data_IF_450676637047
#
_entry.id   IF_450676637047
#
_cell.length_a   1.000
_cell.length_b   1.000
_cell.length_c   1.000
_cell.angle_alpha   90.00
_cell.angle_beta   90.00
_cell.angle_gamma   90.00
#
_symmetry.space_group_name_H-M   'P 1'
#
loop_
_entity.id
_entity.type
_entity.pdbx_description
1 polymer ?
#
# COMPACT_ATOMS: atom_id res chain seq x y z
N UNK A 1 -12.25 1.09 -1.65
CA UNK A 1 -12.06 0.15 -2.66
C UNK A 1 -11.68 -1.01 -1.08
N UNK A 2 -11.51 -2.23 -1.31
CA UNK A 2 -11.49 -3.40 -0.64
C UNK A 2 -10.05 -3.81 -0.14
N UNK A 3 -10.13 -5.19 0.08
CA UNK A 3 -8.44 -5.54 0.56
C UNK A 3 -8.41 -6.49 -0.95
N UNK A 4 -9.87 -7.17 -0.96
CA UNK A 4 -9.92 -8.19 -2.30
C UNK A 4 -9.52 -7.17 -3.42
N UNK A 5 -9.26 -6.30 -4.14
CA UNK A 5 -9.36 -5.25 -4.73
C UNK A 5 -7.09 -5.73 -5.77
N UNK A 6 -6.81 -6.26 -4.22
CA UNK A 6 -5.73 -6.26 -4.76
C UNK A 6 -4.97 -7.25 -5.42
N UNK A 7 -5.83 -8.52 -5.37
CA UNK A 7 -5.68 -9.81 -6.19
C UNK A 7 -6.24 -9.71 -7.88
N UNK A 8 -6.93 -8.38 -7.81
CA UNK A 8 -7.35 -8.76 -9.14
C UNK A 8 -6.49 -7.32 -10.37
N UNK A 9 -5.13 -6.46 -9.40
CA UNK A 9 -4.28 -5.57 -10.35
C UNK A 9 -3.05 -5.97 -10.63
N UNK A 10 -2.92 -6.35 -11.97
CA UNK A 10 -2.19 -6.78 -11.98
C UNK A 10 -0.29 -5.85 -11.95
N UNK A 11 -0.32 -4.15 -11.79
CA UNK A 11 0.47 -3.93 -11.22
C UNK A 11 0.02 -3.40 -9.38
N UNK A 12 0.99 -4.12 -8.78
CA UNK A 12 1.05 -4.18 -7.00
C UNK A 12 2.16 -3.56 -6.85
N UNK A 13 2.47 -2.91 -6.13
CA UNK A 13 3.90 -2.09 -6.06
C UNK A 13 3.91 -2.64 -3.92
N UNK A 14 4.31 -3.32 -3.59
CA UNK A 14 4.62 -3.66 -1.97
C UNK A 14 5.87 -3.03 -1.52
N UNK A 15 5.99 -2.55 -0.61
CA UNK A 15 6.82 -2.34 0.07
C UNK A 15 7.05 -0.41 0.07
N UNK A 16 7.03 0.20 1.34
CA UNK A 16 7.24 1.55 1.23
C UNK A 16 7.98 2.54 0.46
N UNK A 17 9.13 1.65 0.00
CA UNK A 17 10.39 2.91 -1.17
C UNK A 17 9.52 2.69 -2.42
N UNK A 18 8.67 1.37 -2.73
CA UNK A 18 7.85 1.35 -3.73
C UNK A 18 6.68 2.38 -3.75
N UNK A 19 5.50 2.12 -2.42
CA UNK A 19 4.81 3.03 -2.23
C UNK A 19 5.25 4.19 -2.74
N UNK A 20 6.28 4.89 -1.84
CA UNK A 20 6.69 6.46 -1.93
C UNK A 20 6.89 6.83 -3.68
N UNK A 21 7.72 6.08 -4.58
CA UNK A 21 7.96 6.35 -5.10
C UNK A 21 6.24 6.07 -6.55
N UNK A 22 6.09 4.95 -6.48
CA UNK A 22 4.57 5.07 -7.27
C UNK A 22 3.71 6.52 -6.82
N UNK A 23 3.73 7.28 -5.62
CA UNK A 23 3.28 7.62 -4.90
C UNK A 23 3.79 9.44 -5.55
N UNK A 24 5.07 9.24 -5.52
CA UNK A 24 5.59 10.83 -6.30
C UNK A 24 5.36 10.60 -7.82
N UNK A 25 5.17 9.75 -8.04
CA UNK A 25 4.87 9.40 -9.27
C UNK A 25 3.66 9.87 -10.44
N UNK A 26 2.72 10.02 -9.04
CA UNK A 26 1.24 10.06 -9.69
C UNK A 26 0.29 8.97 -10.31
N UNK A 27 1.26 7.70 -10.24
CA UNK A 27 0.86 6.31 -10.57
C UNK A 27 0.11 5.48 -9.63
N UNK A 28 0.36 5.61 -8.06
CA UNK A 28 -0.86 5.05 -7.40
C UNK A 28 -1.94 5.39 -7.30
N UNK A 29 -3.10 5.03 -7.97
CA UNK A 29 -4.37 4.52 -7.20
C UNK A 29 -4.79 4.43 -5.87
N UNK A 30 -4.19 3.85 -4.91
CA UNK A 30 -4.63 3.49 -3.99
C UNK A 30 -3.63 3.01 -3.02
N UNK A 31 -3.13 3.19 -1.48
CA UNK A 31 -2.12 2.66 -0.87
C UNK A 31 -2.94 1.91 0.20
N UNK A 32 -2.57 0.89 0.54
CA UNK A 32 -2.75 -0.03 1.77
C UNK A 32 -1.40 -0.47 2.33
N UNK A 33 -2.05 0.29 4.07
CA UNK A 33 -1.55 0.08 5.15
C UNK A 33 -1.59 -1.15 6.06
N UNK A 34 -0.47 -1.78 7.02
CA UNK A 34 -0.70 -2.57 7.33
C UNK A 34 -0.85 -1.80 8.92
N UNK A 35 -1.00 -1.94 10.16
CA UNK A 35 -1.49 -1.59 11.48
C UNK A 35 -0.36 -2.22 12.24
N UNK A 36 -0.48 -3.04 12.17
CA UNK A 36 1.17 -4.03 12.77
C UNK A 36 2.24 -3.82 12.47
N UNK A 37 2.53 -2.56 10.93
CA UNK A 37 3.77 -1.88 10.67
C UNK A 37 4.36 -0.54 11.08
N UNK A 38 5.39 -0.57 11.48
CA UNK A 38 6.24 0.68 12.04
C UNK A 38 5.34 2.47 11.45
N UNK A 39 4.81 2.32 12.12
CA UNK A 39 4.01 4.03 12.67
C UNK A 39 4.87 4.84 12.34
N UNK A 40 6.42 5.05 12.03
CA UNK A 40 7.19 6.10 11.53
C UNK A 40 7.23 6.21 10.28
N UNK A 41 7.48 5.08 9.43
CA UNK A 41 7.63 4.76 8.50
C UNK A 41 6.53 4.93 7.63
N UNK A 42 5.37 4.23 7.84
CA UNK A 42 4.35 4.73 7.24
C UNK A 42 3.54 6.08 7.90
N UNK A 43 4.35 6.99 8.30
CA UNK A 43 3.47 8.33 8.63
C UNK A 43 4.39 9.34 7.11
N UNK A 44 5.28 8.78 6.58
CA UNK A 44 5.73 9.36 5.28
C UNK A 44 4.72 9.13 4.42
N UNK A 45 4.40 7.89 3.94
CA UNK A 45 3.47 7.31 2.94
C UNK A 45 1.94 8.02 3.26
N UNK A 46 1.78 8.27 4.27
CA UNK A 46 0.29 8.65 4.88
C UNK A 46 0.40 9.94 4.20
N UNK A 47 0.99 10.71 4.55
CA UNK A 47 1.25 12.41 4.34
C UNK A 47 1.60 12.61 2.66
N UNK A 48 2.11 11.51 1.94
CA UNK A 48 2.29 11.76 1.09
C UNK A 48 1.28 11.41 0.10
N UNK A 49 0.47 10.17 0.32
CA UNK A 49 -0.58 9.89 0.21
C UNK A 49 -1.94 10.82 -0.16
N UNK A 50 -1.98 11.29 1.33
CA UNK A 50 -2.98 12.95 2.00
C UNK A 50 -2.51 13.63 0.66
N UNK A 51 -1.14 14.19 0.88
CA UNK A 51 -1.28 14.91 -0.22
C UNK A 51 -0.96 15.07 -1.84
N UNK A 52 -1.47 13.90 -2.51
CA UNK A 52 -1.65 13.61 -3.96
C UNK A 52 -3.16 12.95 -3.64
N UNK A 53 -3.77 13.24 -2.60
CA UNK A 53 -5.51 12.63 -2.68
C UNK A 53 -5.25 11.20 -3.51
N UNK A 54 -4.32 10.32 -2.70
CA UNK A 54 -4.79 8.91 -2.90
C UNK A 54 -5.39 8.35 -1.57
N UNK A 55 -6.52 7.48 -2.37
CA UNK A 55 -7.11 6.76 -1.25
C UNK A 55 -6.04 5.89 -0.13
N UNK A 56 -6.29 6.21 1.04
CA UNK A 56 -5.25 5.25 2.17
C UNK A 56 -6.57 4.45 2.68
N UNK A 57 -6.06 2.78 2.60
CA UNK A 57 -6.88 1.45 3.14
C UNK A 57 -6.59 0.82 4.31
N UNK A 58 -6.52 0.90 5.41
CA UNK A 58 -5.78 0.64 6.34
C UNK A 58 -5.99 -1.25 6.66
N UNK A 59 -4.50 -2.05 6.89
CA UNK A 59 -5.22 -3.51 6.92
C UNK A 59 -5.02 -4.12 8.00
N UNK A 60 -4.97 -4.83 9.05
CA UNK A 60 -5.15 -5.35 10.08
C UNK A 60 -3.43 -6.07 10.26
N UNK A 61 -3.15 -6.72 9.47
CA UNK A 61 -1.73 -6.94 9.59
C UNK A 61 -1.34 -7.52 8.36
N UNK A 62 0.33 -7.44 8.65
CA UNK A 62 1.00 -7.22 7.44
C UNK A 62 0.93 -8.50 6.89
N UNK A 63 0.39 -9.78 7.35
CA UNK A 63 0.47 -11.17 6.79
C UNK A 63 -0.92 -11.14 5.99
N UNK A 64 -1.39 -10.38 6.63
CA UNK A 64 -3.01 -10.40 5.67
C UNK A 64 -3.29 -9.53 3.95
N UNK A 65 -1.98 -8.71 4.38
CA UNK A 65 -2.26 -7.95 3.20
C UNK A 65 -1.24 -8.43 2.20
N UNK A 66 0.06 -8.97 2.74
CA UNK A 66 0.90 -9.90 1.99
C UNK A 66 -0.22 -11.24 0.65
N UNK A 67 -0.59 -11.70 1.62
CA UNK A 67 -1.86 -12.23 1.24
C UNK A 67 -2.73 -12.33 0.08
N UNK A 68 -2.89 -11.10 0.51
CA UNK A 68 -3.94 -10.66 -0.69
C UNK A 68 -3.15 -9.85 -2.18
N UNK A 69 -2.20 -9.67 -1.70
CA UNK A 69 -0.87 -9.14 -2.74
C UNK A 69 -0.68 -10.25 -3.47
N UNK A 70 -0.70 -11.30 -3.29
CA UNK A 70 -0.59 -12.70 -3.59
C UNK A 70 0.91 -13.20 -3.62
N UNK A 71 1.72 -12.73 -2.54
CA UNK A 71 3.03 -12.61 -1.87
C UNK A 71 3.33 -13.56 -0.69
N UNK A 72 4.64 -13.97 -0.74
CA UNK A 72 4.76 -15.22 0.61
C UNK A 72 5.23 -14.35 1.73
N UNK A 73 4.98 -13.08 1.80
CA UNK A 73 6.11 -12.65 2.55
C UNK A 73 5.09 -11.18 2.93
N UNK A 74 5.59 -10.74 4.05
CA UNK A 74 4.28 -10.15 4.88
C UNK A 74 4.73 -8.13 4.28
N UNK A 75 3.77 -7.74 3.80
CA UNK A 75 3.99 -6.38 3.45
C UNK A 75 3.17 -5.45 4.55
N UNK A 76 4.29 -4.58 5.03
CA UNK A 76 4.12 -3.18 5.24
C UNK A 76 2.67 -2.43 4.85
N UNK A 77 3.09 -2.10 3.59
CA UNK A 77 2.74 -1.03 2.48
C UNK A 77 2.29 -1.97 0.86
N UNK A 78 1.62 -1.64 0.57
CA UNK A 78 1.17 -2.29 -0.70
C UNK A 78 0.56 -1.14 -1.18
N UNK A 79 0.85 -0.64 -2.72
CA UNK A 79 0.02 0.30 -3.90
C UNK A 79 0.00 -0.31 -5.29
N UNK A 80 -1.31 0.39 -5.87
CA UNK A 80 -1.98 -0.29 -7.16
C UNK A 80 -1.80 0.87 -7.93
N UNK A 81 -0.79 0.63 -8.49
CA UNK A 81 -0.41 1.28 -10.00
C UNK A 81 -1.55 1.44 -10.91
N UNK A 82 -1.63 2.84 -11.63
CA UNK A 82 -2.56 2.98 -12.92
C UNK A 82 -2.51 2.17 -14.37
#
# INVERSE_FOLDING_TARGET
MQLSDLAKHSKINVGIKQSIKSLSLDRALSVFIAEDADQAILQKVIELANSKSVEIVYVKTMKELGRACNIDVGAATAVIEK
#
